data_IF_049208506977
#
_entry.id   IF_049208506977
#
_cell.length_a   1.000
_cell.length_b   1.000
_cell.length_c   1.000
_cell.angle_alpha   90.00
_cell.angle_beta   90.00
_cell.angle_gamma   90.00
#
_symmetry.space_group_name_H-M   'P 1'
#
loop_
_entity.id
_entity.type
_entity.pdbx_description
1 polymer ?
#
# COMPACT_ATOMS: atom_id res chain seq x y z
N UNK A 1 -14.53 24.17 1.00
CA UNK A 1 -14.10 23.22 1.37
C UNK A 1 -13.16 22.23 0.77
N UNK A 2 -13.51 21.63 -0.37
CA UNK A 2 -12.52 20.72 -0.82
C UNK A 2 -11.18 21.58 -1.15
N UNK A 3 -10.87 22.61 -1.31
CA UNK A 3 -9.70 23.10 -1.94
C UNK A 3 -8.61 23.28 -0.15
N UNK A 4 -9.30 23.35 1.15
CA UNK A 4 -8.53 23.05 2.14
C UNK A 4 -8.41 21.80 2.68
N UNK A 5 -8.88 20.93 1.87
CA UNK A 5 -8.74 18.97 1.87
C UNK A 5 -7.53 19.10 0.99
N UNK A 6 -7.84 19.62 -0.11
CA UNK A 6 -6.20 19.61 -1.17
C UNK A 6 -4.93 20.31 -0.51
N UNK A 7 -5.17 21.56 -0.06
CA UNK A 7 -4.05 21.63 0.81
C UNK A 7 -3.23 20.91 1.62
N UNK A 8 -4.19 20.17 3.00
CA UNK A 8 -4.03 19.63 3.80
C UNK A 8 -3.65 18.29 3.26
N UNK A 9 -3.71 17.65 2.29
CA UNK A 9 -3.64 16.12 1.55
C UNK A 9 -1.86 16.82 1.16
N UNK A 10 -2.16 17.86 0.26
CA UNK A 10 -0.25 17.87 -0.03
C UNK A 10 0.37 17.78 1.01
N UNK A 11 0.39 18.49 2.19
CA UNK A 11 1.35 18.86 3.20
C UNK A 11 1.59 17.33 3.32
N UNK A 12 0.45 16.67 3.89
CA UNK A 12 0.49 15.26 4.24
C UNK A 12 1.15 14.75 3.53
N UNK A 13 0.93 14.18 1.77
CA UNK A 13 0.68 13.39 0.93
C UNK A 13 2.76 13.72 0.45
N UNK A 14 3.08 15.02 0.74
CA UNK A 14 4.34 15.52 0.87
C UNK A 14 5.20 15.09 1.87
N UNK A 15 4.78 15.09 2.69
CA UNK A 15 5.46 14.65 4.09
C UNK A 15 5.55 13.47 4.08
N UNK A 16 4.86 12.39 3.93
CA UNK A 16 4.58 10.67 3.37
C UNK A 16 6.13 9.92 2.45
N UNK A 17 5.57 11.00 1.26
CA UNK A 17 6.66 10.62 0.37
C UNK A 17 8.48 11.08 0.53
N UNK A 18 8.89 12.31 1.18
CA UNK A 18 9.71 12.20 2.09
C UNK A 18 9.94 11.44 2.70
N UNK A 19 9.17 11.16 3.85
CA UNK A 19 9.91 9.99 5.26
C UNK A 19 9.56 8.76 4.48
N UNK A 20 8.78 8.08 3.44
CA UNK A 20 9.58 7.32 2.91
C UNK A 20 10.49 6.59 2.27
N UNK A 21 10.72 7.94 1.62
CA UNK A 21 11.84 7.99 0.70
C UNK A 21 13.25 7.62 2.17
N UNK A 22 12.90 8.09 3.12
CA UNK A 22 14.34 8.42 3.92
C UNK A 22 14.25 7.45 4.64
N UNK A 23 12.99 6.63 5.15
CA UNK A 23 13.05 5.54 5.91
C UNK A 23 13.43 4.01 5.38
N UNK A 24 13.00 4.15 3.63
CA UNK A 24 13.44 3.31 2.95
C UNK A 24 15.49 2.71 2.81
N UNK A 25 16.41 3.76 3.15
CA UNK A 25 17.89 3.98 3.63
C UNK A 25 17.86 3.67 4.62
N UNK A 26 17.04 3.88 5.64
CA UNK A 26 17.95 3.86 7.08
C UNK A 26 17.77 2.15 7.21
N UNK A 27 19.11 2.74 8.42
CA UNK A 27 19.33 1.02 9.12
C UNK A 27 17.99 0.79 9.92
N UNK A 28 17.31 -0.64 9.09
CA UNK A 28 16.46 -1.21 9.75
C UNK A 28 16.39 -1.72 11.43
N UNK A 29 15.05 -1.03 11.72
CA UNK A 29 14.83 -2.11 13.10
C UNK A 29 15.48 -0.50 13.98
N UNK A 30 16.47 0.19 14.21
CA UNK A 30 16.81 1.16 14.94
C UNK A 30 15.76 2.28 15.35
N UNK A 31 16.40 3.25 16.35
CA UNK A 31 15.08 4.21 16.79
C UNK A 31 14.71 5.08 15.93
N UNK A 32 16.01 5.47 15.07
CA UNK A 32 15.58 6.21 13.42
C UNK A 32 14.82 6.06 13.09
N UNK A 33 14.66 4.54 12.44
CA UNK A 33 14.00 3.86 11.47
C UNK A 33 12.29 3.63 12.20
N UNK A 34 12.33 3.66 13.48
CA UNK A 34 11.35 2.78 13.90
C UNK A 34 10.69 5.09 14.26
N UNK A 35 11.05 6.37 14.61
CA UNK A 35 10.44 7.11 14.65
C UNK A 35 10.12 7.48 13.02
N UNK A 36 11.10 7.68 11.93
CA UNK A 36 10.53 8.11 10.80
C UNK A 36 9.59 7.92 10.32
N UNK A 37 9.42 5.82 10.54
CA UNK A 37 8.94 5.08 10.05
C UNK A 37 7.02 5.37 10.59
N UNK A 38 7.29 5.75 11.52
CA UNK A 38 6.03 6.23 12.38
C UNK A 38 5.24 7.70 12.05
N UNK A 39 6.34 8.47 11.88
CA UNK A 39 5.47 10.03 11.06
C UNK A 39 5.53 9.28 9.63
N UNK A 40 6.12 8.82 8.81
CA UNK A 40 5.64 7.93 7.51
C UNK A 40 3.99 7.62 7.83
N UNK A 41 4.25 6.70 8.41
CA UNK A 41 2.62 6.42 8.65
C UNK A 41 1.78 6.72 8.75
N UNK A 42 1.65 7.89 9.77
CA UNK A 42 0.76 9.06 10.43
C UNK A 42 0.44 10.13 9.04
N UNK A 43 1.76 10.79 8.78
CA UNK A 43 1.00 11.03 7.51
C UNK A 43 0.43 11.03 6.01
N UNK A 44 0.98 9.47 6.12
CA UNK A 44 0.58 8.57 4.83
C UNK A 44 -1.15 7.96 5.26
N UNK A 45 -1.48 7.72 6.17
CA UNK A 45 -2.23 7.57 6.70
C UNK A 45 -3.85 8.65 6.52
N UNK A 46 -2.99 9.79 7.07
CA UNK A 46 -3.80 11.10 6.89
C UNK A 46 -3.95 11.57 5.80
N UNK A 47 -3.14 11.71 4.94
CA UNK A 47 -2.74 11.89 3.54
C UNK A 47 -4.02 11.02 2.62
N UNK A 48 -3.88 9.75 3.00
CA UNK A 48 -4.93 8.56 2.13
C UNK A 48 -6.03 8.90 2.20
N UNK A 49 -7.07 9.21 3.83
CA UNK A 49 -7.98 9.31 4.37
C UNK A 49 -8.48 10.61 3.46
N UNK A 50 -7.60 11.62 3.70
CA UNK A 50 -8.09 12.93 2.97
C UNK A 50 -8.19 13.06 1.82
N UNK A 51 -7.39 12.06 0.95
CA UNK A 51 -7.36 11.86 -0.51
C UNK A 51 -8.74 10.90 -1.17
N UNK A 52 -9.27 10.08 0.14
CA UNK A 52 -10.38 9.09 -0.73
C UNK A 52 -11.51 10.36 -0.52
N UNK A 53 -11.61 10.82 0.54
CA UNK A 53 -12.61 11.98 0.87
C UNK A 53 -12.49 12.76 -0.90
N UNK A 54 -11.34 13.56 -0.94
CA UNK A 54 -11.21 14.14 -2.28
C UNK A 54 -11.79 13.03 -3.69
N UNK A 55 -11.19 12.25 -3.89
CA UNK A 55 -11.52 11.74 -4.90
C UNK A 55 -12.92 10.71 -4.92
N UNK A 56 -14.06 11.18 -3.65
CA UNK A 56 -15.03 10.81 -4.06
C UNK A 56 -16.01 12.20 -3.73
N UNK A 57 -15.52 13.10 -3.90
CA UNK A 57 -16.40 14.92 -3.32
C UNK A 57 -16.58 14.61 -4.95
N UNK A 58 -17.73 15.53 -5.13
CA UNK A 58 -18.52 16.45 -6.65
C UNK A 58 -17.86 17.57 -7.22
N UNK A 59 -17.27 17.00 -8.22
CA UNK A 59 -16.25 17.86 -9.45
C UNK A 59 -14.64 17.36 -9.08
N UNK A 60 -14.53 16.49 -8.18
CA UNK A 60 -13.55 16.01 -7.66
C UNK A 60 -12.93 14.37 -7.77
N UNK A 61 -14.26 13.83 -8.33
CA UNK A 61 -13.88 12.51 -8.73
C UNK A 61 -12.85 11.86 -9.06
N UNK A 62 -12.52 10.64 -8.72
CA UNK A 62 -11.27 10.18 -9.30
C UNK A 62 -11.19 8.69 -8.72
N UNK A 63 -11.48 7.74 -9.63
CA UNK A 63 -11.44 6.67 -9.40
C UNK A 63 -9.93 5.60 -9.36
N UNK A 64 -8.97 6.35 -9.86
CA UNK A 64 -7.59 5.78 -9.29
C UNK A 64 -7.37 6.39 -8.44
N UNK A 65 -7.90 7.16 -8.35
CA UNK A 65 -7.21 7.56 -7.02
C UNK A 65 -7.82 7.34 -5.47
N UNK A 66 -9.18 7.06 -5.67
CA UNK A 66 -9.57 6.21 -4.62
C UNK A 66 -9.37 4.98 -4.67
N UNK A 67 -9.20 3.85 -5.70
CA UNK A 67 -8.95 2.30 -5.43
C UNK A 67 -7.19 2.35 -5.14
N UNK A 68 -6.83 3.21 -5.45
CA UNK A 68 -5.24 3.49 -5.17
C UNK A 68 -5.27 4.12 -3.55
N UNK A 69 -6.01 4.44 -3.26
CA UNK A 69 -5.99 4.84 -1.82
C UNK A 69 -6.41 4.13 -1.17
N UNK A 70 -7.21 3.22 -1.39
CA UNK A 70 -8.21 1.56 -0.67
C UNK A 70 -6.86 0.92 -0.54
N UNK A 71 -6.12 0.64 -1.48
CA UNK A 71 -5.03 -0.62 -1.52
C UNK A 71 -3.57 0.26 -0.25
N UNK A 72 -3.70 1.55 -0.73
CA UNK A 72 -2.54 2.35 0.34
C UNK A 72 -3.06 2.15 1.82
N UNK A 73 -4.21 2.50 1.97
CA UNK A 73 -5.02 2.02 3.73
C UNK A 73 -4.45 0.70 3.98
N UNK A 74 -4.83 -0.28 3.11
CA UNK A 74 -4.65 -1.60 3.26
C UNK A 74 -3.22 -1.80 3.61
N UNK A 75 -2.51 -1.57 2.68
CA UNK A 75 -0.75 -1.87 2.97
C UNK A 75 0.17 -1.00 4.03
N UNK A 76 -0.68 0.03 4.47
CA UNK A 76 -0.32 0.96 6.00
C UNK A 76 -0.75 0.50 6.84
N UNK A 77 -1.92 0.07 7.35
CA UNK A 77 -2.52 -0.54 8.56
C UNK A 77 -1.52 -2.15 8.33
N UNK A 78 -1.31 -3.03 7.63
CA UNK A 78 -1.04 -4.29 7.44
C UNK A 78 0.36 -4.21 8.07
N UNK A 79 0.97 -3.44 7.04
CA UNK A 79 2.39 -2.96 7.10
C UNK A 79 2.99 -2.49 8.87
N UNK A 80 2.37 -1.30 9.26
CA UNK A 80 3.04 -0.81 9.71
C UNK A 80 2.23 -1.81 11.53
N UNK A 81 1.29 -2.00 11.74
CA UNK A 81 0.71 -2.94 12.95
C UNK A 81 1.34 -4.56 12.66
N UNK A 82 2.36 -4.94 11.64
CA UNK A 82 3.07 -6.29 11.37
C UNK A 82 3.61 -7.11 12.95
N UNK A 83 4.26 -5.71 13.55
CA UNK A 83 4.90 -6.59 15.29
C UNK A 83 3.81 -6.33 16.30
N UNK A 84 2.36 -6.12 15.50
CA UNK A 84 1.12 -5.83 16.85
C UNK A 84 0.11 -6.60 16.76
N UNK A 85 0.09 -6.88 15.34
CA UNK A 85 -1.39 -7.42 14.94
C UNK A 85 -1.42 -9.40 15.47
N UNK A 86 -2.28 -9.59 15.63
CA UNK A 86 -2.62 -11.09 15.55
C UNK A 86 -2.76 -11.90 14.04
N UNK A 87 -3.69 -12.78 14.65
CA UNK A 87 -3.68 -13.45 13.49
C UNK A 87 -5.39 -13.10 13.32
N UNK A 88 -6.17 -13.03 14.02
CA UNK A 88 -7.06 -12.80 14.57
C UNK A 88 -7.82 -11.30 13.29
N UNK A 89 -6.95 -10.67 13.41
CA UNK A 89 -7.08 -9.05 13.31
C UNK A 89 -6.37 -9.22 11.85
N UNK A 90 -5.59 -10.15 11.44
CA UNK A 90 -4.79 -10.08 10.18
C UNK A 90 -5.87 -10.66 9.27
N UNK A 91 -6.45 -11.71 9.90
CA UNK A 91 -7.52 -12.17 9.19
C UNK A 91 -9.01 -11.36 8.77
N UNK A 92 -9.12 -10.24 9.70
CA UNK A 92 -10.40 -9.21 9.69
C UNK A 92 -10.20 -8.30 8.53
N UNK A 93 -8.87 -7.61 8.42
CA UNK A 93 -7.95 -6.97 7.64
C UNK A 93 -8.07 -7.71 6.04
N UNK A 94 -7.43 -9.08 5.76
CA UNK A 94 -7.57 -9.60 4.55
C UNK A 94 -8.73 -9.52 4.27
N UNK A 95 -9.87 -10.26 5.09
CA UNK A 95 -11.56 -10.22 4.75
C UNK A 95 -11.90 -8.90 4.03
N UNK A 96 -11.54 -7.80 5.10
CA UNK A 96 -12.03 -6.81 4.31
C UNK A 96 -11.71 -6.50 3.06
N UNK A 97 -10.41 -6.14 2.54
CA UNK A 97 -10.15 -6.15 1.75
C UNK A 97 -10.41 -7.40 0.22
N UNK A 98 -10.66 -8.89 1.06
CA UNK A 98 -11.81 -9.24 -0.09
C UNK A 98 -12.52 -9.16 -0.69
N UNK A 99 -13.08 -8.25 0.56
CA UNK A 99 -14.89 -8.34 0.53
C UNK A 99 -14.61 -6.95 -0.66
N UNK A 100 -13.79 -5.93 -0.57
CA UNK A 100 -13.61 -4.56 -1.17
C UNK A 100 -13.19 -4.97 -2.80
N UNK A 101 -12.74 -6.13 -2.86
CA UNK A 101 -11.80 -6.31 -3.92
C UNK A 101 -13.51 -7.30 -4.77
N UNK A 102 -14.04 -7.95 -4.12
CA UNK A 102 -15.30 -8.01 -4.86
C UNK A 102 -15.85 -7.16 -5.63
N UNK A 103 -16.26 -6.13 -4.57
CA UNK A 103 -17.06 -4.92 -4.65
C UNK A 103 -16.34 -3.93 -6.05
N UNK A 104 -15.04 -3.97 -6.28
CA UNK A 104 -14.18 -3.69 -7.35
C UNK A 104 -14.37 -3.97 -8.57
N UNK A 105 -14.59 -5.44 -8.21
CA UNK A 105 -14.43 -6.02 -9.68
C UNK A 105 -16.26 -6.21 -10.34
N UNK A 106 -16.96 -6.37 -9.58
CA UNK A 106 -18.82 -6.10 -9.67
C UNK A 106 -18.60 -4.96 -10.04
N UNK A 107 -18.49 -3.61 -9.34
CA UNK A 107 -18.47 -2.32 -10.00
C UNK A 107 -17.60 -2.40 -11.23
N UNK A 108 -16.61 -2.85 -12.09
CA UNK A 108 -16.07 -2.82 -13.00
C UNK A 108 -16.84 -2.94 -13.77
N UNK A 109 -18.02 -4.51 -13.74
CA UNK A 109 -19.16 -4.91 -15.21
C UNK A 109 -19.83 -3.71 -15.09
N UNK A 110 -20.51 -3.28 -13.89
CA UNK A 110 -21.21 -1.57 -14.10
C UNK A 110 -20.51 -0.89 -15.28
N UNK A 111 -19.22 0.01 -14.46
CA UNK A 111 -18.54 0.13 -15.19
C UNK A 111 -18.50 0.25 -16.70
N UNK A 112 -18.41 -0.83 -16.92
CA UNK A 112 -17.99 -1.15 -18.74
C UNK A 112 -19.40 -1.75 -19.47
N UNK A 113 -20.77 -1.77 -18.67
CA UNK A 113 -21.81 -1.37 -19.36
C UNK A 113 -22.12 0.20 -19.47
N UNK A 114 -21.78 0.80 -18.85
CA UNK A 114 -21.88 2.36 -19.29
C UNK A 114 -21.01 2.69 -20.11
N UNK A 115 -20.02 1.76 -20.77
CA UNK A 115 -19.09 2.23 -21.64
C UNK A 115 -17.91 2.97 -21.78
N UNK A 116 -17.54 2.73 -20.26
CA UNK A 116 -16.38 3.56 -19.31
C UNK A 116 -15.50 2.75 -19.15
N UNK A 117 -14.78 2.32 -20.00
CA UNK A 117 -13.85 0.79 -20.13
C UNK A 117 -12.44 1.38 -19.34
N UNK A 118 -11.92 2.53 -19.11
CA UNK A 118 -10.97 2.55 -18.16
C UNK A 118 -11.13 2.72 -16.92
N UNK A 119 -12.44 3.01 -16.99
CA UNK A 119 -12.91 2.90 -15.09
C UNK A 119 -12.87 1.48 -14.63
N UNK A 120 -13.09 0.87 -15.87
CA UNK A 120 -13.52 -0.96 -15.04
C UNK A 120 -12.09 -1.40 -15.32
N UNK A 121 -11.30 -1.05 -16.14
CA UNK A 121 -10.15 -1.65 -15.99
C UNK A 121 -9.12 -1.84 -14.03
N UNK A 122 -8.88 -0.31 -14.33
CA UNK A 122 -8.58 0.60 -12.86
C UNK A 122 -9.14 -0.25 -11.99
N UNK A 123 -10.70 -0.44 -12.08
CA UNK A 123 -11.29 -1.48 -10.63
C UNK A 123 -10.80 -2.50 -10.87
N UNK A 124 -10.50 -3.55 -11.84
CA UNK A 124 -10.64 -5.10 -11.85
C UNK A 124 -8.80 -5.14 -11.47
N UNK A 125 -7.87 -4.08 -12.20
CA UNK A 125 -6.30 -4.13 -11.78
C UNK A 125 -6.04 -3.89 -10.29
N UNK A 126 -7.11 -3.06 -9.47
CA UNK A 126 -6.80 -2.76 -7.67
C UNK A 126 -7.66 -3.70 -7.04
N UNK A 127 -8.51 -4.05 -7.57
CA UNK A 127 -9.37 -5.34 -7.44
C UNK A 127 -8.48 -6.74 -7.08
N UNK A 128 -8.01 -7.10 -8.13
CA UNK A 128 -7.02 -8.46 -8.63
C UNK A 128 -5.90 -7.95 -7.60
N UNK A 129 -5.13 -6.93 -7.51
CA UNK A 129 -3.94 -6.44 -6.57
C UNK A 129 -4.34 -6.70 -5.30
N UNK A 130 -5.15 -6.20 -4.72
CA UNK A 130 -5.97 -6.51 -3.69
C UNK A 130 -6.23 -7.69 -3.16
N UNK A 131 -6.72 -8.56 -3.49
CA UNK A 131 -7.16 -9.83 -3.61
C UNK A 131 -6.02 -10.74 -3.58
N UNK A 132 -5.05 -11.01 -4.70
CA UNK A 132 -3.49 -11.49 -4.27
C UNK A 132 -2.74 -11.02 -3.43
N UNK A 133 -2.55 -9.45 -2.45
CA UNK A 133 -2.05 -9.68 -1.51
C UNK A 133 -2.76 -9.69 -0.20
N UNK A 134 -4.20 -10.22 -0.40
CA UNK A 134 -5.04 -10.46 0.63
C UNK A 134 -4.53 -11.81 0.83
N UNK A 135 -5.04 -13.12 -0.24
CA UNK A 135 -5.05 -14.11 -0.18
C UNK A 135 -3.63 -15.04 -0.13
N UNK A 136 -2.88 -14.23 -1.04
CA UNK A 136 -1.26 -15.05 -1.26
C UNK A 136 -0.63 -14.69 0.10
N UNK A 137 -0.44 -13.55 1.02
CA UNK A 137 0.19 -12.85 1.53
C UNK A 137 -0.57 -13.00 3.63
N UNK A 138 -1.69 -12.69 3.29
CA UNK A 138 -2.19 -12.89 4.63
C UNK A 138 -2.84 -13.57 5.26
N UNK A 139 -3.77 -14.63 4.04
CA UNK A 139 -4.55 -15.88 3.74
C UNK A 139 -4.01 -17.04 4.58
N UNK A 140 -2.91 -17.35 3.75
CA UNK A 140 -2.17 -18.45 3.65
C UNK A 140 -1.14 -18.05 4.56
N UNK A 141 -0.70 -16.97 5.54
CA UNK A 141 -0.13 -17.13 6.54
C UNK A 141 -1.26 -17.58 7.87
N UNK A 142 -2.62 -17.27 7.93
CA UNK A 142 -3.25 -18.23 8.50
C UNK A 142 -3.70 -19.38 8.59
N UNK A 143 -3.73 -20.37 7.60
CA UNK A 143 -3.88 -21.75 7.16
C UNK A 143 -2.63 -22.47 7.41
N UNK A 144 -1.32 -22.04 6.47
CA UNK A 144 -0.31 -22.78 6.25
C UNK A 144 0.34 -23.10 8.12
N UNK A 145 0.42 -21.87 8.81
CA UNK A 145 1.21 -21.59 10.11
C UNK A 145 0.29 -21.57 10.89
N UNK A 146 -0.54 -21.98 11.16
CA UNK A 146 -1.37 -22.47 12.90
C UNK A 146 -1.72 -21.57 13.75
N UNK A 147 -2.00 -20.44 13.69
CA UNK A 147 -2.78 -19.34 14.39
C UNK A 147 -1.34 -17.93 14.74
N UNK A 148 -0.16 -18.58 14.78
CA UNK A 148 1.31 -18.25 15.58
C UNK A 148 2.21 -17.57 14.51
N UNK A 149 2.35 -15.97 14.42
CA UNK A 149 2.94 -15.46 13.57
C UNK A 149 4.30 -15.45 14.01
N UNK A 150 4.97 -16.37 12.95
CA UNK A 150 6.45 -15.97 13.41
C UNK A 150 7.09 -14.59 13.21
N UNK A 151 8.04 -14.25 14.15
CA UNK A 151 9.32 -13.03 13.48
C UNK A 151 9.61 -12.55 12.09
N UNK A 152 9.56 -14.22 11.19
CA UNK A 152 10.49 -13.73 10.05
C UNK A 152 8.78 -13.71 9.14
N UNK A 153 7.73 -14.03 9.74
CA UNK A 153 6.62 -13.56 8.41
C UNK A 153 6.01 -12.33 9.10
N UNK A 154 6.59 -11.70 10.19
CA UNK A 154 5.99 -10.50 10.77
C UNK A 154 7.01 -9.39 10.05
N UNK A 155 8.37 -9.48 10.09
CA UNK A 155 9.26 -8.94 9.08
C UNK A 155 9.00 -9.10 7.62
N UNK A 156 8.53 -10.21 7.12
CA UNK A 156 8.22 -10.11 5.45
C UNK A 156 7.06 -9.13 5.51
N UNK A 157 5.69 -9.49 6.16
CA UNK A 157 4.81 -8.65 6.44
C UNK A 157 4.81 -6.92 6.32
N UNK A 158 5.68 -6.68 7.07
CA UNK A 158 6.42 -5.14 7.29
C UNK A 158 6.74 -4.89 5.99
N UNK A 159 7.98 -5.61 5.81
CA UNK A 159 8.36 -4.46 4.64
C UNK A 159 7.99 -4.93 3.41
N UNK A 160 6.83 -6.15 3.05
CA UNK A 160 6.13 -5.84 1.94
C UNK A 160 4.93 -5.16 1.76
N UNK A 161 4.25 -5.02 2.76
CA UNK A 161 3.43 -3.88 3.03
C UNK A 161 3.48 -2.48 2.93
N UNK A 162 4.65 -2.21 3.74
CA UNK A 162 5.43 -0.66 4.03
C UNK A 162 5.61 0.09 3.11
N UNK A 163 6.56 -1.77 1.94
CA UNK A 163 7.15 -0.77 0.76
C UNK A 163 5.80 -0.81 -0.76
N UNK A 164 4.96 -1.86 -0.35
CA UNK A 164 3.85 -1.78 -1.26
C UNK A 164 2.56 -0.18 -0.84
N UNK A 165 2.56 0.21 0.32
CA UNK A 165 1.92 1.52 0.00
C UNK A 165 2.84 2.69 -0.21
N UNK A 166 4.05 2.19 -0.05
CA UNK A 166 5.00 3.92 -0.79
C UNK A 166 5.19 3.84 -2.73
N UNK A 167 4.87 2.53 -2.92
CA UNK A 167 5.20 2.41 -4.25
C UNK A 167 3.78 3.06 -4.66
N UNK A 168 2.63 2.44 -4.12
CA UNK A 168 0.70 2.99 -4.61
C UNK A 168 0.78 4.46 -3.84
N UNK A 169 1.55 5.28 -3.39
CA UNK A 169 1.90 6.42 -2.58
C UNK A 169 2.33 7.22 -4.15
N UNK A 170 3.46 6.75 -4.86
CA UNK A 170 4.29 7.52 -5.47
C UNK A 170 3.83 6.88 -6.62
N UNK A 171 3.43 6.02 -6.93
CA UNK A 171 2.38 5.99 -8.80
C UNK A 171 1.33 6.66 -8.58
N UNK A 172 0.63 7.11 -7.57
CA UNK A 172 -0.34 7.99 -7.08
C UNK A 172 0.13 9.64 -7.84
N UNK A 173 1.20 9.99 -6.58
CA UNK A 173 1.82 11.04 -7.59
C UNK A 173 2.69 11.29 -8.67
N UNK A 174 3.34 10.10 -8.99
CA UNK A 174 3.72 10.25 -10.95
C UNK A 174 3.05 10.30 -11.71
N UNK A 175 1.58 9.53 -11.68
CA UNK A 175 1.13 9.14 -12.69
C UNK A 175 -0.02 10.48 -12.62
N UNK A 176 -0.50 10.87 -11.59
CA UNK A 176 -0.87 12.40 -11.85
C UNK A 176 -0.04 13.53 -11.95
N UNK A 177 1.39 13.39 -11.66
CA UNK A 177 1.76 15.05 -11.70
C UNK A 177 2.41 14.79 -13.33
N UNK A 178 2.07 13.42 -14.27
CA UNK A 178 3.12 13.29 -15.24
C UNK A 178 4.51 13.10 -15.60
N UNK A 179 5.12 13.05 -14.14
CA UNK A 179 6.51 12.89 -14.03
C UNK A 179 7.33 12.94 -15.58
N UNK A 180 7.03 11.79 -15.90
CA UNK A 180 8.01 11.18 -17.12
C UNK A 180 7.23 11.47 -18.33
N UNK A 181 8.02 11.52 -19.43
CA UNK A 181 8.01 11.91 -20.93
C UNK A 181 6.92 10.59 -21.25
N UNK A 182 7.77 9.43 -20.94
CA UNK A 182 7.16 8.47 -21.52
C UNK A 182 5.66 7.68 -20.40
N UNK A 183 4.98 8.56 -20.73
CA UNK A 183 3.62 7.90 -20.18
C UNK A 183 3.42 6.12 -19.42
N UNK A 184 4.20 5.25 -19.94
CA UNK A 184 4.08 4.17 -19.15
C UNK A 184 5.04 4.20 -17.62
N UNK A 185 6.22 4.83 -18.12
CA UNK A 185 7.16 4.60 -17.32
C UNK A 185 5.88 5.52 -15.57
N UNK A 186 5.69 6.15 -15.25
CA UNK A 186 4.70 6.59 -14.77
C UNK A 186 4.08 5.94 -14.09
N UNK A 187 3.45 4.76 -14.55
CA UNK A 187 2.93 3.40 -14.36
C UNK A 187 3.96 2.21 -13.21
N UNK A 188 5.05 2.02 -14.39
CA UNK A 188 5.37 0.84 -13.98
C UNK A 188 6.82 0.87 -13.10
N UNK A 189 7.24 2.31 -13.65
CA UNK A 189 8.70 2.67 -12.48
C UNK A 189 8.54 2.43 -11.10
N UNK A 190 7.56 3.24 -10.18
CA UNK A 190 7.46 2.83 -8.93
C UNK A 190 7.27 1.51 -8.77
N UNK A 191 6.52 0.56 -9.17
CA UNK A 191 6.77 -0.68 -8.70
C UNK A 191 8.09 -1.57 -9.50
N UNK A 192 8.63 -1.38 -10.26
CA UNK A 192 9.83 -2.13 -10.77
C UNK A 192 10.52 -1.72 -9.54
N UNK A 193 10.75 -1.07 -9.05
CA UNK A 193 12.08 0.11 -8.14
C UNK A 193 11.66 -1.27 -6.46
N UNK A 194 10.57 -0.34 -6.32
CA UNK A 194 10.12 -0.77 -4.85
C UNK A 194 9.56 -2.50 -4.72
N UNK A 195 9.51 -3.60 -5.97
CA UNK A 195 9.46 -4.48 -5.68
C UNK A 195 10.90 -5.05 -5.58
N UNK A 196 11.97 -4.61 -6.48
CA UNK A 196 13.32 -5.06 -6.37
C UNK A 196 13.80 -4.58 -4.87
N UNK A 197 13.53 -3.58 -4.12
CA UNK A 197 14.14 -3.26 -2.72
C UNK A 197 13.21 -4.55 -1.55
N UNK A 198 11.48 -4.49 -1.90
CA UNK A 198 10.74 -5.78 -1.17
C UNK A 198 11.94 -6.96 -1.14
N UNK A 199 12.15 -7.45 -2.29
CA UNK A 199 13.18 -8.80 -2.71
C UNK A 199 14.60 -8.17 -2.10
N UNK A 200 15.08 -7.24 -2.04
CA UNK A 200 16.41 -7.23 -1.47
C UNK A 200 16.42 -6.73 0.36
N UNK A 201 15.49 -6.06 0.96
CA UNK A 201 15.48 -6.51 2.25
C UNK A 201 14.94 -7.54 2.96
N UNK A 202 14.17 -8.33 2.13
CA UNK A 202 13.49 -9.57 2.72
C UNK A 202 14.59 -10.84 2.94
N UNK A 203 15.33 -10.71 1.60
CA UNK A 203 16.55 -11.28 1.67
C UNK A 203 17.76 -10.92 2.66
N UNK A 204 18.12 -10.07 2.81
CA UNK A 204 19.45 -9.18 3.55
C UNK A 204 18.68 -9.54 4.93
N UNK A 205 17.38 -9.61 5.81
CA UNK A 205 16.92 -10.36 7.03
C UNK A 205 17.42 -11.70 7.22
N UNK A 206 16.97 -12.07 5.59
CA UNK A 206 17.17 -13.86 6.17
C UNK A 206 18.40 -14.24 6.29
N UNK A 207 19.37 -13.72 5.98
CA UNK A 207 21.15 -13.39 5.70
C UNK A 207 21.49 -13.29 7.57
N UNK A 208 20.96 -12.44 7.63
CA UNK A 208 21.27 -11.61 8.98
C UNK A 208 20.85 -12.87 10.30
N UNK A 209 19.61 -13.42 9.50
CA UNK A 209 19.65 -14.60 10.94
C UNK A 209 20.21 -15.60 11.14
N UNK A 210 20.75 -16.31 9.79
CA UNK A 210 21.75 -17.83 9.75
C UNK A 210 22.98 -17.57 10.46
N UNK A 211 23.71 -16.53 10.27
CA UNK A 211 24.71 -15.82 11.01
C UNK A 211 25.02 -15.69 12.36
N UNK A 212 23.97 -15.30 13.04
CA UNK A 212 23.83 -15.35 14.30
C UNK A 212 22.86 -16.81 15.46
N UNK A 213 23.18 -17.38 14.58
CA UNK A 213 23.16 -19.22 15.16
C UNK A 213 24.13 -20.10 14.94
N UNK A 214 25.32 -19.60 15.36
CA UNK A 214 26.68 -20.56 15.47
C UNK A 214 26.72 -19.84 16.56
#
# INVERSE_FOLDING_TARGET
MTNILISIHIVFGSLALLTGAMVLFLKKGNALHKRIGKLYFIAGFLGTIISLIIASSPNHYNLFLFTIGILTLYFLLSGFFAFKINAKQLKVLALTMIVTAVVMILYAFYQFSQGSITSGIILIFFGLLGAANSYLVDYRIFIKQGRKLTTKNRISLHIGKMIGSYIAMSTAFVVVNNIFYFRILNWILPAIIGSFLIRHYIRANGKRKKQGAV
#
